data_IF_148232981183
#
_entry.id   IF_148232981183
#
_cell.length_a   1.000
_cell.length_b   1.000
_cell.length_c   1.000
_cell.angle_alpha   90.00
_cell.angle_beta   90.00
_cell.angle_gamma   90.00
#
_symmetry.space_group_name_H-M   'P 1'
#
loop_
_entity.id
_entity.type
_entity.pdbx_description
1 polymer ?
#
# COMPACT_ATOMS: atom_id res chain seq x y z
N UNK A 1 35.77 17.81 -9.02
CA UNK A 1 34.97 17.19 -7.87
C UNK A 1 34.08 18.00 -7.28
N UNK A 2 32.71 18.13 -7.91
CA UNK A 2 31.67 18.90 -7.16
C UNK A 2 31.08 17.39 -5.69
N UNK A 3 31.83 18.57 -4.74
CA UNK A 3 31.33 18.13 -3.78
C UNK A 3 29.96 18.48 -3.32
N UNK A 4 29.00 17.14 -3.89
CA UNK A 4 27.27 17.08 -2.68
C UNK A 4 27.74 17.85 -1.56
N UNK A 5 27.23 19.49 -1.51
CA UNK A 5 26.59 20.04 0.05
C UNK A 5 25.68 19.45 0.71
N UNK A 6 25.96 18.72 1.64
CA UNK A 6 24.30 17.92 2.22
C UNK A 6 23.30 19.14 2.77
N UNK A 7 22.42 19.21 1.92
CA UNK A 7 21.05 19.58 1.87
C UNK A 7 20.51 20.70 3.22
N UNK A 8 21.34 19.94 4.34
CA UNK A 8 20.81 20.70 5.52
C UNK A 8 22.29 20.23 6.57
N UNK A 9 22.98 21.56 6.64
CA UNK A 9 24.20 21.79 7.96
C UNK A 9 23.59 21.10 8.79
N UNK A 10 24.39 20.05 9.01
CA UNK A 10 24.70 19.23 10.19
C UNK A 10 24.54 19.33 11.65
N UNK A 11 24.34 20.90 12.02
CA UNK A 11 23.98 21.48 13.02
C UNK A 11 23.25 22.17 12.93
N UNK A 12 22.67 22.74 12.02
CA UNK A 12 21.10 23.74 11.96
C UNK A 12 20.35 23.85 12.74
N UNK A 13 19.93 24.63 13.11
CA UNK A 13 18.61 24.45 14.82
C UNK A 13 17.37 24.12 13.59
N UNK A 14 17.46 24.18 12.21
CA UNK A 14 16.38 23.53 11.70
C UNK A 14 16.38 21.95 11.38
N UNK A 15 17.49 21.68 11.28
CA UNK A 15 17.24 20.10 11.45
C UNK A 15 16.98 19.31 12.73
N UNK A 16 17.40 19.78 13.83
CA UNK A 16 16.50 19.44 15.08
C UNK A 16 15.38 19.91 15.43
N UNK A 17 14.71 21.49 14.83
CA UNK A 17 13.10 21.44 14.68
C UNK A 17 12.55 20.26 13.64
N UNK A 18 13.01 20.44 12.65
CA UNK A 18 12.21 19.18 11.62
C UNK A 18 12.14 17.79 12.28
N UNK A 19 13.21 17.33 13.17
CA UNK A 19 13.87 16.09 13.60
C UNK A 19 12.18 15.90 14.63
N UNK A 20 11.93 17.12 15.63
CA UNK A 20 11.33 16.90 17.02
C UNK A 20 9.55 17.09 16.39
N UNK A 21 9.67 17.64 14.91
CA UNK A 21 8.08 17.65 14.30
C UNK A 21 7.52 16.62 14.23
N UNK A 22 8.92 16.00 13.32
CA UNK A 22 8.63 14.51 12.96
C UNK A 22 8.21 13.51 13.84
N UNK A 23 8.87 13.73 14.62
CA UNK A 23 8.85 13.14 16.23
C UNK A 23 7.96 12.68 17.20
N UNK A 24 7.13 14.36 17.33
CA UNK A 24 5.89 14.32 17.86
C UNK A 24 5.13 13.71 16.67
N UNK A 25 5.01 14.13 15.83
CA UNK A 25 3.74 13.55 14.68
C UNK A 25 3.94 11.99 14.39
N UNK A 26 4.81 11.29 14.98
CA UNK A 26 5.10 10.18 14.55
C UNK A 26 4.52 9.29 16.00
N UNK A 27 4.82 9.96 17.12
CA UNK A 27 4.17 9.70 18.49
C UNK A 27 2.77 9.67 17.92
N UNK A 28 2.26 10.83 17.82
CA UNK A 28 0.47 11.33 17.16
C UNK A 28 -0.05 10.03 16.54
N UNK A 29 0.47 10.01 15.38
CA UNK A 29 0.06 8.58 15.07
C UNK A 29 -0.20 7.06 16.20
N UNK A 30 1.39 7.00 16.25
CA UNK A 30 1.43 5.62 17.21
C UNK A 30 0.24 5.65 17.92
N UNK A 31 0.33 6.67 18.87
CA UNK A 31 -1.21 6.91 20.48
C UNK A 31 -2.33 7.15 19.09
N UNK A 32 -2.94 7.49 18.00
CA UNK A 32 -3.92 7.44 17.36
C UNK A 32 -4.03 6.02 17.08
N UNK A 33 -2.91 5.51 16.37
CA UNK A 33 -3.29 3.56 16.33
C UNK A 33 -3.74 3.31 16.80
N UNK A 34 -2.93 3.24 18.39
CA UNK A 34 -2.92 2.55 19.76
C UNK A 34 -4.80 2.78 19.93
N UNK A 35 -5.55 3.87 19.91
CA UNK A 35 -7.08 4.50 20.51
C UNK A 35 -7.55 3.65 19.34
N UNK A 36 -6.96 3.70 17.59
CA UNK A 36 -8.24 3.22 17.06
C UNK A 36 -8.07 1.47 17.61
N UNK A 37 -7.06 0.82 17.38
CA UNK A 37 -7.01 -0.37 17.85
C UNK A 37 -7.70 -0.84 19.22
N UNK A 38 -7.79 -0.06 20.06
CA UNK A 38 -8.63 -0.36 21.75
C UNK A 38 -9.90 0.07 21.21
N UNK A 39 -10.20 1.32 20.39
CA UNK A 39 -11.77 1.31 20.17
C UNK A 39 -12.37 0.09 19.62
N UNK A 40 -11.41 -0.34 18.12
CA UNK A 40 -12.27 -1.44 17.63
C UNK A 40 -12.23 -2.83 17.91
N UNK A 41 -10.96 -2.91 19.16
CA UNK A 41 -11.28 -4.22 19.73
C UNK A 41 -11.76 -4.21 21.05
N UNK A 42 -12.98 -3.14 21.70
CA UNK A 42 -13.35 -2.61 22.90
C UNK A 42 -15.19 -2.06 22.70
N UNK A 43 -15.10 -1.38 21.46
CA UNK A 43 -16.39 -1.18 21.34
C UNK A 43 -17.46 -1.83 20.29
N UNK A 44 -18.63 -0.89 20.12
CA UNK A 44 -19.96 -1.48 19.48
C UNK A 44 -19.76 -1.21 18.40
N UNK A 45 -18.29 -1.14 17.77
CA UNK A 45 -18.02 -1.23 15.90
C UNK A 45 -17.07 -2.58 15.48
N UNK A 46 -17.41 -3.79 15.93
CA UNK A 46 -16.80 -4.55 16.03
C UNK A 46 -16.22 -4.82 14.50
N UNK A 47 -14.81 -4.89 14.35
CA UNK A 47 -14.12 -5.24 13.34
C UNK A 47 -14.90 -6.44 12.36
N UNK A 48 -15.48 -7.26 12.91
CA UNK A 48 -16.15 -8.71 12.58
C UNK A 48 -17.27 -8.26 11.71
N UNK A 49 -17.91 -6.94 12.53
CA UNK A 49 -19.25 -6.36 12.10
C UNK A 49 -19.32 -5.64 10.72
N UNK A 50 -17.52 -5.03 10.25
CA UNK A 50 -17.35 -4.38 9.03
C UNK A 50 -17.58 -5.21 7.76
N UNK A 51 -17.60 -4.14 6.74
CA UNK A 51 -17.58 -5.27 5.18
C UNK A 51 -16.68 -5.50 4.92
N UNK A 52 -15.53 -6.56 6.05
CA UNK A 52 -14.01 -7.03 5.99
C UNK A 52 -14.10 -8.05 6.46
N UNK A 53 -14.78 -8.33 7.85
CA UNK A 53 -15.06 -9.43 8.64
C UNK A 53 -15.38 -10.58 7.78
N UNK A 54 -16.37 -10.94 7.08
CA UNK A 54 -16.83 -11.88 6.25
C UNK A 54 -15.90 -12.22 5.20
N UNK A 55 -15.23 -11.63 4.89
CA UNK A 55 -14.05 -12.31 4.39
C UNK A 55 -13.43 -13.61 4.44
N UNK A 56 -13.10 -13.19 6.13
CA UNK A 56 -12.58 -14.35 7.07
C UNK A 56 -13.39 -15.57 6.78
N UNK A 57 -14.24 -15.84 6.89
CA UNK A 57 -15.37 -16.79 6.13
C UNK A 57 -15.49 -17.43 5.25
N UNK A 58 -14.82 -16.93 4.22
CA UNK A 58 -14.30 -17.47 2.72
C UNK A 58 -13.38 -18.38 3.11
N UNK A 59 -13.66 -19.57 2.56
CA UNK A 59 -13.16 -20.59 2.70
C UNK A 59 -12.99 -21.84 0.90
N UNK A 60 -12.44 -22.87 0.77
CA UNK A 60 -12.12 -23.75 -0.01
C UNK A 60 -13.35 -24.83 -0.26
N UNK A 61 -13.76 -25.18 0.81
CA UNK A 61 -14.69 -26.06 1.35
C UNK A 61 -15.46 -26.22 0.88
N UNK A 62 -16.31 -25.41 -0.28
CA UNK A 62 -17.24 -25.61 -1.60
C UNK A 62 -16.94 -25.11 -2.27
N UNK A 63 -15.43 -25.47 -2.99
CA UNK A 63 -14.48 -25.58 -4.38
C UNK A 63 -13.53 -24.02 -4.42
N UNK A 64 -13.02 -24.01 -5.18
CA UNK A 64 -12.16 -22.33 -5.08
C UNK A 64 -13.14 -21.40 -5.26
N UNK A 65 -12.86 -19.92 -4.08
CA UNK A 65 -13.31 -19.25 -3.59
C UNK A 65 -12.21 -17.84 -3.59
N UNK A 66 -12.89 -16.99 -5.08
CA UNK A 66 -11.80 -15.87 -4.55
C UNK A 66 -11.40 -15.06 -3.51
N UNK A 67 -10.49 -14.87 -3.42
CA UNK A 67 -9.92 -14.29 -1.80
C UNK A 67 -9.80 -15.15 -0.59
N UNK A 68 -10.05 -16.34 -0.93
CA UNK A 68 -10.33 -17.35 0.09
C UNK A 68 -9.45 -18.07 1.07
N UNK A 69 -7.99 -17.33 0.87
CA UNK A 69 -6.95 -18.29 1.23
C UNK A 69 -7.03 -17.70 3.09
N UNK A 70 -7.58 -16.59 3.84
CA UNK A 70 -7.07 -16.28 4.70
C UNK A 70 -7.88 -17.16 5.47
N UNK A 71 -9.42 -17.32 4.86
CA UNK A 71 -10.48 -18.01 5.76
C UNK A 71 -10.28 -19.51 5.68
N UNK A 72 -9.60 -20.24 4.77
CA UNK A 72 -9.11 -21.45 4.73
C UNK A 72 -7.95 -21.91 5.38
N UNK A 73 -7.07 -21.01 6.01
CA UNK A 73 -6.12 -21.07 6.98
C UNK A 73 -6.68 -20.68 8.05
N UNK A 74 -7.72 -20.33 8.33
CA UNK A 74 -7.98 -20.37 9.94
C UNK A 74 -8.83 -21.69 9.91
N UNK A 75 -9.87 -22.26 8.94
CA UNK A 75 -10.95 -23.18 9.23
C UNK A 75 -9.79 -24.29 9.08
N UNK A 76 -7.94 -24.09 9.07
CA UNK A 76 -7.59 -25.47 9.30
C UNK A 76 -6.88 -25.19 10.59
N UNK A 77 -6.37 -23.93 10.91
CA UNK A 77 -5.97 -23.90 11.95
C UNK A 77 -6.53 -23.64 13.81
N UNK A 78 -7.76 -23.25 13.02
CA UNK A 78 -8.78 -22.83 14.25
C UNK A 78 -10.19 -23.40 13.98
N UNK A 79 -10.85 -22.97 15.09
CA UNK A 79 -12.57 -23.49 14.86
C UNK A 79 -13.29 -22.24 14.23
N UNK A 80 -12.49 -21.49 13.74
CA UNK A 80 -13.26 -19.69 13.05
C UNK A 80 -13.91 -19.38 13.99
N UNK A 81 -14.18 -19.27 15.06
CA UNK A 81 -14.68 -18.45 16.60
C UNK A 81 -14.18 -16.86 15.67
N UNK A 82 -15.25 -15.87 16.86
CA UNK A 82 -15.17 -14.78 15.87
C UNK A 82 -13.74 -13.97 16.86
N UNK A 83 -13.38 -14.79 17.97
CA UNK A 83 -11.99 -14.78 18.29
C UNK A 83 -10.56 -14.72 17.89
N UNK A 84 -10.74 -15.71 16.82
CA UNK A 84 -9.66 -16.40 15.89
C UNK A 84 -9.88 -15.38 14.39
N UNK A 85 -11.23 -15.46 13.95
CA UNK A 85 -11.43 -13.77 13.06
C UNK A 85 -10.26 -12.79 13.41
N UNK A 86 -10.45 -12.09 14.79
CA UNK A 86 -9.95 -10.60 14.66
C UNK A 86 -8.85 -10.83 15.14
N UNK A 87 -8.37 -12.32 15.98
CA UNK A 87 -6.92 -12.15 16.12
C UNK A 87 -6.31 -12.51 14.61
N UNK A 88 -6.84 -12.66 13.73
CA UNK A 88 -6.02 -13.23 11.87
C UNK A 88 -6.10 -11.84 11.72
N UNK A 89 -6.92 -11.08 11.53
CA UNK A 89 -7.23 -9.50 10.82
C UNK A 89 -5.76 -8.81 11.73
N UNK A 90 -5.88 -8.71 13.03
CA UNK A 90 -4.54 -8.19 13.77
C UNK A 90 -3.37 -8.56 13.17
N UNK A 91 -3.52 -9.95 13.03
CA UNK A 91 -1.87 -10.46 12.81
C UNK A 91 -1.50 -9.86 11.44
N UNK A 92 -2.05 -9.90 10.58
CA UNK A 92 -2.48 -9.08 8.89
C UNK A 92 -1.98 -8.00 9.35
N UNK A 93 -2.99 -6.89 9.83
CA UNK A 93 -2.42 -5.58 9.95
C UNK A 93 -1.10 -5.48 10.32
N UNK A 94 -0.37 -6.32 11.83
CA UNK A 94 0.56 -6.11 12.36
C UNK A 94 1.51 -6.35 11.51
N UNK A 95 1.67 -7.61 10.43
CA UNK A 95 1.90 -7.76 9.33
C UNK A 95 2.58 -7.33 8.46
N UNK A 96 1.50 -6.46 7.84
CA UNK A 96 1.25 -5.54 6.72
C UNK A 96 2.33 -3.71 7.51
N UNK A 97 2.17 -3.63 8.53
CA UNK A 97 2.68 -2.72 9.61
C UNK A 97 4.18 -2.87 9.39
N UNK A 98 4.48 -4.10 10.18
CA UNK A 98 5.95 -4.54 10.02
C UNK A 98 6.65 -4.67 8.53
N UNK A 99 6.19 -5.01 7.33
CA UNK A 99 5.82 -4.90 6.04
C UNK A 99 6.54 -3.44 5.97
N UNK A 100 5.92 -2.38 6.04
CA UNK A 100 5.88 -1.47 5.49
C UNK A 100 7.15 -0.57 6.53
N UNK A 101 7.51 -0.63 7.94
CA UNK A 101 8.37 -0.85 8.74
C UNK A 101 9.62 -0.73 8.18
N UNK A 102 9.84 -2.35 7.53
CA UNK A 102 10.85 -2.80 6.82
C UNK A 102 10.75 -2.48 5.80
N UNK A 103 10.27 -1.91 5.12
CA UNK A 103 10.44 -1.44 3.14
C UNK A 103 11.02 0.13 3.82
N UNK A 104 10.58 0.95 4.56
CA UNK A 104 10.54 2.30 5.28
C UNK A 104 11.88 2.07 5.43
N UNK A 105 12.50 1.33 6.88
CA UNK A 105 14.10 1.52 6.62
C UNK A 105 15.02 0.91 5.48
N UNK A 106 15.06 0.51 5.01
CA UNK A 106 15.80 -0.07 3.55
C UNK A 106 15.61 1.01 2.93
N UNK A 107 14.70 1.80 2.78
CA UNK A 107 14.60 2.76 2.04
C UNK A 107 15.35 4.02 2.73
N UNK A 108 15.77 4.34 3.55
CA UNK A 108 16.08 5.24 4.54
C UNK A 108 17.61 5.04 4.63
N UNK A 109 17.77 3.17 4.71
CA UNK A 109 19.35 3.44 4.59
C UNK A 109 20.03 3.66 3.47
N UNK A 110 19.42 3.76 2.38
CA UNK A 110 19.81 4.51 1.03
C UNK A 110 20.10 6.46 1.34
N UNK A 111 19.58 6.60 2.33
CA UNK A 111 19.34 8.00 2.48
C UNK A 111 20.94 8.28 3.36
N UNK A 112 21.40 7.41 4.13
CA UNK A 112 22.13 7.83 4.92
C UNK A 112 23.37 8.09 4.18
N UNK A 113 24.03 7.48 2.78
CA UNK A 113 25.00 8.81 2.87
C UNK A 113 24.76 10.19 2.65
N UNK A 114 23.48 10.51 2.00
CA UNK A 114 23.25 11.81 2.35
C UNK A 114 22.77 12.34 3.35
N UNK A 115 23.21 12.10 4.54
CA UNK A 115 23.22 12.33 6.06
C UNK A 115 22.00 12.01 6.66
N UNK A 116 22.10 12.11 8.09
CA UNK A 116 20.98 11.73 8.96
C UNK A 116 19.76 12.70 8.86
N UNK A 117 19.85 13.60 8.58
CA UNK A 117 18.42 14.79 8.33
C UNK A 117 17.37 14.19 7.04
N UNK A 118 18.08 13.23 6.31
CA UNK A 118 17.83 12.89 4.88
C UNK A 118 17.04 11.38 4.96
N UNK A 119 17.53 10.99 6.08
CA UNK A 119 16.64 9.56 6.44
C UNK A 119 15.71 9.97 7.93
N UNK A 120 15.66 10.54 8.26
CA UNK A 120 15.00 11.27 8.86
C UNK A 120 13.59 11.66 8.08
N UNK A 121 13.07 12.74 6.98
CA UNK A 121 12.26 12.88 5.96
C UNK A 121 12.43 11.98 5.45
N UNK A 122 12.77 11.33 4.80
CA UNK A 122 12.66 9.57 4.12
C UNK A 122 11.73 8.93 5.02
N UNK A 123 11.74 8.68 6.50
CA UNK A 123 11.15 7.81 7.39
C UNK A 123 9.28 8.58 7.35
N UNK A 124 9.88 10.37 7.83
CA UNK A 124 8.50 10.73 7.80
C UNK A 124 7.85 10.68 6.49
N UNK A 125 7.75 10.97 5.47
CA UNK A 125 7.64 10.93 4.29
C UNK A 125 6.60 9.48 3.89
N UNK A 126 7.66 8.50 4.04
CA UNK A 126 7.22 6.84 3.93
C UNK A 126 5.87 7.00 4.69
N UNK A 127 6.10 7.04 6.41
CA UNK A 127 5.03 6.47 7.44
C UNK A 127 4.46 7.59 7.16
N UNK A 128 3.98 8.81 7.05
CA UNK A 128 2.99 9.93 7.76
C UNK A 128 2.58 9.93 6.03
N UNK A 129 3.03 9.63 5.16
CA UNK A 129 1.84 9.71 3.66
C UNK A 129 0.55 8.68 3.73
N UNK A 130 -0.87 9.87 3.03
CA UNK A 130 -1.84 9.39 2.81
C UNK A 130 -1.66 7.91 2.58
N UNK A 131 -0.71 7.48 1.10
CA UNK A 131 -0.74 6.75 0.58
C UNK A 131 0.04 5.33 1.27
N UNK A 132 0.06 5.38 2.35
CA UNK A 132 1.25 4.06 3.27
C UNK A 132 0.43 3.80 4.94
N UNK A 133 0.52 4.39 5.71
CA UNK A 133 0.09 3.87 6.88
C UNK A 133 -1.84 3.99 6.99
N UNK A 134 -2.30 4.80 6.25
CA UNK A 134 -3.55 5.35 6.81
C UNK A 134 -4.26 4.20 6.75
N UNK A 135 -3.85 3.34 5.49
CA UNK A 135 -5.06 2.39 4.80
C UNK A 135 -4.58 1.19 6.19
N UNK A 136 -3.43 1.16 6.60
CA UNK A 136 -3.29 0.35 7.93
C UNK A 136 -4.15 0.45 8.84
N UNK A 137 -4.42 1.73 9.25
CA UNK A 137 -4.79 2.06 10.39
C UNK A 137 -6.39 2.42 10.30
N UNK A 138 -7.21 3.31 9.09
CA UNK A 138 -8.23 2.86 9.07
C UNK A 138 -8.99 2.03 8.83
N UNK A 139 -8.56 0.93 8.23
CA UNK A 139 -9.12 -0.45 7.68
C UNK A 139 -8.22 -1.48 8.18
N UNK A 140 -7.65 -1.88 9.41
CA UNK A 140 -7.51 -2.63 9.88
C UNK A 140 -7.94 -4.24 9.52
N UNK A 141 -7.25 -5.09 9.15
CA UNK A 141 -7.61 -6.48 9.39
C UNK A 141 -8.15 -6.45 7.59
N UNK A 142 -7.86 -5.99 6.94
CA UNK A 142 -7.70 -5.92 5.33
C UNK A 142 -6.85 -7.28 5.09
N UNK A 143 -7.35 -7.90 3.68
CA UNK A 143 -6.83 -9.34 3.66
C UNK A 143 -5.72 -8.96 2.50
N UNK A 144 -6.19 -7.99 1.86
CA UNK A 144 -4.89 -7.20 0.62
C UNK A 144 -3.87 -7.02 1.26
N UNK A 145 -3.30 -6.31 2.89
CA UNK A 145 -2.63 -6.58 3.67
C UNK A 145 -1.41 -7.45 3.50
N UNK A 146 -1.58 -8.63 2.98
CA UNK A 146 -0.92 -9.70 2.41
C UNK A 146 0.29 -9.38 1.36
N UNK A 147 -0.41 -8.44 0.44
CA UNK A 147 -0.13 -7.49 -0.81
C UNK A 147 1.40 -6.70 -0.25
N UNK A 148 0.94 -5.90 0.86
CA UNK A 148 2.29 -5.55 1.24
C UNK A 148 2.98 -6.08 2.42
N UNK A 149 2.61 -7.09 2.64
CA UNK A 149 3.83 -8.16 3.35
C UNK A 149 4.74 -8.69 2.42
N UNK A 150 3.67 -9.19 0.98
CA UNK A 150 4.35 -9.69 0.03
C UNK A 150 5.19 -9.05 -0.97
N UNK A 151 4.97 -7.51 -0.96
CA UNK A 151 6.75 -7.10 -1.33
C UNK A 151 7.32 -6.35 -0.62
N UNK A 152 7.43 -6.38 0.20
CA UNK A 152 8.64 -6.36 1.61
C UNK A 152 9.18 -7.43 1.79
N UNK A 153 8.72 -8.62 1.96
CA UNK A 153 9.12 -10.07 1.93
C UNK A 153 10.24 -10.15 0.17
N UNK A 154 9.40 -10.36 -1.00
CA UNK A 154 10.59 -9.89 -2.20
C UNK A 154 11.41 -8.96 -2.04
N UNK A 155 11.17 -7.42 -1.60
CA UNK A 155 12.47 -6.95 -1.63
C UNK A 155 13.83 -7.45 -0.51
N UNK A 156 13.05 -8.69 0.43
CA UNK A 156 14.24 -9.33 1.35
C UNK A 156 15.09 -10.43 0.08
N UNK A 157 14.24 -10.55 -0.44
CA UNK A 157 14.84 -12.00 -0.95
C UNK A 157 16.03 -11.87 -1.42
N UNK A 158 16.75 -10.62 -1.96
CA UNK A 158 17.93 -10.09 -2.57
C UNK A 158 19.02 -10.77 -1.70
N UNK A 159 18.41 -10.65 -0.32
CA UNK A 159 19.85 -11.39 0.33
C UNK A 159 20.03 -12.63 0.53
N UNK A 160 19.33 -13.21 0.49
CA UNK A 160 19.71 -14.71 -0.05
C UNK A 160 20.64 -15.28 -1.27
N UNK A 161 22.09 -16.05 -0.42
CA UNK A 161 23.00 -15.88 -0.85
C UNK A 161 22.38 -16.64 -2.56
N UNK A 162 21.71 -17.61 -2.69
CA UNK A 162 21.52 -18.59 -2.99
C UNK A 162 20.48 -18.50 -4.06
N UNK A 163 20.37 -17.84 -5.59
CA UNK A 163 19.73 -18.03 -6.72
C UNK A 163 18.34 -18.67 -6.31
N UNK A 164 18.62 -19.99 -6.45
CA UNK A 164 17.42 -21.19 -6.59
C UNK A 164 17.09 -21.03 -4.96
N UNK A 165 17.35 -20.62 -4.22
CA UNK A 165 16.56 -20.77 -2.92
C UNK A 165 15.93 -19.37 -2.56
N UNK A 166 15.98 -18.31 -3.09
CA UNK A 166 15.35 -17.08 -3.51
C UNK A 166 14.16 -16.98 -4.92
N UNK A 167 14.77 -17.72 -5.54
CA UNK A 167 13.25 -17.83 -6.61
C UNK A 167 12.32 -18.79 -5.90
N UNK A 168 12.66 -19.76 -5.40
CA UNK A 168 11.90 -20.94 -4.68
C UNK A 168 10.74 -19.97 -3.72
N UNK A 169 11.42 -19.03 -2.88
CA UNK A 169 10.98 -18.38 -2.29
C UNK A 169 10.23 -17.45 -2.61
N UNK A 170 10.43 -16.87 -3.60
CA UNK A 170 9.80 -15.93 -4.22
C UNK A 170 8.52 -16.28 -5.06
N UNK A 171 8.47 -17.95 -5.46
CA UNK A 171 7.43 -18.35 -6.04
C UNK A 171 6.34 -18.77 -4.60
N UNK A 172 6.81 -18.87 -3.80
CA UNK A 172 5.44 -19.16 -2.62
C UNK A 172 5.04 -18.05 -2.21
N UNK A 173 5.67 -16.65 -2.44
CA UNK A 173 5.38 -15.30 -1.50
C UNK A 173 4.56 -14.85 -2.90
N UNK A 174 4.54 -14.77 -4.08
CA UNK A 174 3.62 -14.91 -4.94
C UNK A 174 2.55 -15.62 -5.02
N UNK A 175 2.55 -16.93 -4.92
CA UNK A 175 1.45 -17.87 -4.46
C UNK A 175 0.60 -17.50 -4.02
N UNK A 176 1.38 -17.55 -2.61
CA UNK A 176 0.32 -16.98 -1.18
C UNK A 176 -0.63 -15.82 -1.68
N UNK A 177 -0.03 -14.74 -2.12
CA UNK A 177 0.01 -13.37 -2.02
C UNK A 177 -1.52 -13.46 -3.32
N UNK A 178 -1.25 -14.09 -4.72
CA UNK A 178 -2.54 -14.29 -5.26
C UNK A 178 -3.69 -15.48 -4.84
N UNK A 179 -2.95 -15.95 -4.24
CA UNK A 179 -4.32 -17.07 -4.00
C UNK A 179 -5.05 -16.09 -2.67
N UNK A 180 -4.82 -14.98 -2.02
CA UNK A 180 -5.47 -13.94 -0.95
C UNK A 180 -6.03 -13.22 -2.21
N UNK A 181 -4.87 -12.59 -2.73
CA UNK A 181 -5.65 -11.58 -3.98
C UNK A 181 -4.82 -11.63 -5.40
N UNK A 182 -6.07 -12.07 -6.44
CA UNK A 182 -5.57 -12.25 -7.51
C UNK A 182 -4.70 -11.15 -8.28
N UNK A 183 -4.91 -9.89 -8.20
CA UNK A 183 -4.48 -8.96 -8.44
C UNK A 183 -3.14 -8.52 -7.99
N UNK A 184 -2.75 -9.01 -6.52
CA UNK A 184 -1.64 -8.72 -6.38
C UNK A 184 -0.47 -9.55 -7.25
N UNK A 185 -0.80 -10.03 -8.49
CA UNK A 185 0.50 -10.82 -9.33
C UNK A 185 1.16 -9.76 -9.54
N UNK A 186 0.47 -8.34 -10.34
CA UNK A 186 0.72 -7.42 -10.94
C UNK A 186 1.65 -6.64 -10.41
N UNK A 187 1.80 -6.73 -8.51
CA UNK A 187 1.99 -5.36 -7.79
C UNK A 187 3.85 -6.56 -7.59
N UNK A 188 3.52 -7.80 -7.88
CA UNK A 188 4.70 -8.98 -7.81
C UNK A 188 5.39 -9.01 -8.53
N UNK A 189 4.97 -9.06 -9.98
CA UNK A 189 6.06 -9.41 -11.21
C UNK A 189 6.93 -9.07 -11.31
N UNK A 190 6.90 -7.23 -11.04
CA UNK A 190 8.24 -6.85 -11.10
C UNK A 190 9.49 -7.48 -10.78
N UNK A 191 9.14 -7.58 -9.36
CA UNK A 191 9.79 -8.05 -8.39
C UNK A 191 10.88 -9.38 -9.07
N UNK A 192 9.98 -10.39 -9.66
CA UNK A 192 10.27 -11.80 -9.94
C UNK A 192 11.43 -11.70 -11.20
N UNK A 193 11.04 -10.64 -11.84
CA UNK A 193 11.43 -10.19 -13.28
C UNK A 193 13.05 -9.90 -12.67
N UNK A 194 13.29 -8.96 -11.49
CA UNK A 194 14.39 -8.42 -11.04
C UNK A 194 15.11 -9.74 -10.55
N UNK A 195 14.70 -10.15 -10.06
CA UNK A 195 15.15 -11.65 -9.17
C UNK A 195 15.44 -12.22 -10.38
N UNK A 196 14.91 -12.96 -11.69
CA UNK A 196 15.34 -14.10 -12.57
C UNK A 196 16.59 -12.94 -13.17
N UNK A 197 16.70 -11.54 -13.44
CA UNK A 197 17.64 -11.33 -14.10
C UNK A 197 19.22 -11.60 -12.90
N UNK A 198 18.75 -11.56 -11.76
CA UNK A 198 20.29 -11.42 -11.41
C UNK A 198 20.54 -13.05 -11.38
N UNK A 199 19.43 -13.94 -10.86
CA UNK A 199 19.68 -15.46 -11.06
C UNK A 199 20.06 -16.31 -12.39
N UNK A 200 20.29 -15.46 -13.40
CA UNK A 200 20.27 -16.13 -14.34
C UNK A 200 22.38 -15.08 -14.98
N UNK A 201 21.91 -14.11 -14.32
CA UNK A 201 23.26 -13.42 -14.54
C UNK A 201 23.44 -12.74 -15.95
N UNK A 202 24.56 -11.92 -15.99
CA UNK A 202 24.25 -10.75 -17.14
C UNK A 202 25.12 -11.30 -18.71
N UNK A 203 24.64 -12.33 -18.82
CA UNK A 203 25.04 -13.13 -20.16
C UNK A 203 23.84 -13.52 -20.59
N UNK A 204 23.24 -13.92 -20.00
CA UNK A 204 21.64 -14.51 -19.93
C UNK A 204 20.47 -13.69 -21.36
N UNK A 205 20.62 -14.45 -22.13
CA UNK A 205 19.29 -14.12 -23.04
C UNK A 205 18.55 -13.83 -22.73
N UNK A 206 17.64 -12.87 -22.94
CA UNK A 206 15.97 -12.19 -22.78
C UNK A 206 15.24 -13.44 -22.60
N UNK A 207 15.19 -14.62 -23.59
CA UNK A 207 14.35 -15.85 -23.13
C UNK A 207 14.57 -16.77 -21.69
N UNK A 208 15.75 -16.57 -21.04
CA UNK A 208 16.13 -17.59 -20.19
C UNK A 208 15.44 -16.55 -19.50
N UNK A 209 15.62 -15.51 -19.53
CA UNK A 209 15.27 -14.74 -17.68
C UNK A 209 13.62 -14.85 -17.93
N UNK A 210 12.98 -14.92 -19.43
CA UNK A 210 11.47 -15.07 -19.57
C UNK A 210 11.55 -16.04 -19.07
N UNK A 211 11.54 -16.97 -19.30
CA UNK A 211 11.51 -18.92 -18.73
C UNK A 211 11.28 -18.84 -17.54
N UNK A 212 12.58 -18.21 -16.79
CA UNK A 212 12.63 -18.12 -15.21
C UNK A 212 11.74 -17.82 -14.72
N UNK A 213 11.31 -16.41 -15.17
CA UNK A 213 10.14 -15.40 -14.50
C UNK A 213 8.83 -15.79 -14.77
N UNK A 214 8.59 -16.70 -15.46
CA UNK A 214 7.27 -17.12 -15.86
C UNK A 214 7.62 -18.45 -15.07
N UNK A 215 8.11 -19.49 -14.70
CA UNK A 215 8.48 -20.68 -14.37
C UNK A 215 7.96 -19.94 -12.37
N UNK A 216 8.27 -18.79 -12.28
CA UNK A 216 8.39 -18.39 -10.65
C UNK A 216 6.86 -17.65 -10.46
N UNK A 217 6.16 -17.17 -11.52
CA UNK A 217 5.17 -16.50 -11.43
C UNK A 217 3.58 -17.62 -12.12
N UNK A 218 4.21 -18.71 -12.65
CA UNK A 218 3.29 -20.10 -12.85
C UNK A 218 2.06 -20.18 -11.87
N UNK A 219 2.60 -20.40 -11.21
CA UNK A 219 1.45 -21.12 -9.57
C UNK A 219 0.36 -19.27 -9.33
N UNK A 220 0.74 -18.35 -9.25
CA UNK A 220 0.56 -17.43 -9.78
C UNK A 220 -1.01 -17.02 -10.44
N UNK A 221 -0.45 -17.52 -11.94
CA UNK A 221 -1.36 -16.85 -12.95
C UNK A 221 -2.16 -17.99 -13.05
N UNK A 222 -1.70 -19.22 -12.67
CA UNK A 222 -2.81 -20.32 -12.44
C UNK A 222 -4.23 -19.92 -11.83
N UNK A 223 -3.28 -19.65 -10.53
CA UNK A 223 -4.69 -19.21 -9.07
C UNK A 223 -5.83 -18.02 -10.04
N UNK A 224 -4.88 -16.71 -10.51
CA UNK A 224 -5.18 -15.54 -10.77
C UNK A 224 -6.58 -16.05 -12.06
N UNK A 225 -6.01 -17.07 -13.12
CA UNK A 225 -6.53 -17.68 -13.71
C UNK A 225 -7.92 -18.16 -13.13
N UNK A 226 -7.42 -19.14 -12.60
CA UNK A 226 -8.99 -19.71 -11.94
C UNK A 226 -9.85 -18.75 -11.51
N UNK A 227 -9.37 -17.86 -10.39
CA UNK A 227 -10.22 -16.75 -10.50
C UNK A 227 -10.92 -16.06 -11.21
N UNK A 228 -10.23 -15.74 -12.06
CA UNK A 228 -11.12 -15.30 -13.32
C UNK A 228 -12.20 -16.18 -13.84
N UNK A 229 -12.26 -17.10 -13.31
CA UNK A 229 -13.07 -17.76 -14.67
C UNK A 229 -14.48 -18.91 -13.60
N UNK A 230 -13.42 -18.93 -12.13
CA UNK A 230 -14.35 -19.60 -11.36
C UNK A 230 -15.36 -18.39 -10.37
N UNK A 231 -16.37 -18.82 -10.33
CA UNK A 231 -17.90 -17.80 -9.70
C UNK A 231 -17.91 -19.09 -8.14
N UNK A 232 -17.90 -18.23 -7.11
CA UNK A 232 -18.40 -19.10 -5.95
C UNK A 232 -20.00 -19.72 -5.81
N UNK A 233 -20.01 -20.77 -5.33
CA UNK A 233 -21.43 -21.49 -5.58
C UNK A 233 -22.18 -20.60 -4.37
N UNK A 234 -23.62 -20.69 -5.41
CA UNK A 234 -24.18 -19.87 -3.79
C UNK A 234 -24.48 -20.36 -2.25
N UNK A 235 -24.30 -21.76 -2.27
CA UNK A 235 -23.90 -22.07 -0.92
C UNK A 235 -22.86 -21.80 -0.46
N UNK A 236 -21.63 -21.22 -0.45
CA UNK A 236 -20.63 -20.82 -0.40
C UNK A 236 -20.85 -19.65 -0.23
N UNK A 237 -21.51 -18.74 -0.45
CA UNK A 237 -21.97 -17.22 -0.11
C UNK A 237 -22.79 -17.21 0.76
N UNK A 238 -23.53 -18.28 1.28
CA UNK A 238 -24.83 -18.60 2.22
C UNK A 238 -24.06 -18.42 3.47
N UNK A 239 -22.78 -19.39 3.29
CA UNK A 239 -22.45 -20.07 4.50
C UNK A 239 -21.31 -19.21 5.13
N UNK A 240 -20.53 -17.86 4.18
CA UNK A 240 -20.25 -16.77 4.26
C UNK A 240 -20.76 -15.61 5.22
N UNK A 241 -22.31 -16.10 4.41
CA UNK A 241 -22.65 -14.79 5.22
C UNK A 241 -22.94 -15.11 6.27
N UNK A 242 -23.90 -16.03 6.91
CA UNK A 242 -23.98 -17.16 7.94
C UNK A 242 -23.22 -17.19 8.80
N UNK A 243 -21.72 -17.50 8.71
CA UNK A 243 -20.43 -17.61 9.25
C UNK A 243 -20.50 -16.21 10.40
N UNK A 244 -20.46 -15.09 9.08
CA UNK A 244 -20.23 -13.75 9.56
C UNK A 244 -21.17 -12.90 10.56
N UNK A 245 -21.86 -13.77 10.80
CA UNK A 245 -23.60 -13.09 11.48
C UNK A 245 -24.75 -11.90 11.26
N UNK A 246 -24.42 -12.23 9.30
CA UNK A 246 -24.70 -10.83 9.25
C UNK A 246 -26.29 -11.46 8.04
N UNK A 247 -27.01 -10.55 8.14
CA UNK A 247 -28.37 -11.14 7.33
C UNK A 247 -27.54 -10.96 5.74
N UNK A 248 -28.15 -11.91 5.09
CA UNK A 248 -28.01 -11.75 3.47
C UNK A 248 -28.60 -10.64 2.68
N UNK A 249 -29.36 -9.77 3.42
CA UNK A 249 -29.83 -8.52 2.71
C UNK A 249 -29.28 -7.43 3.02
N UNK A 250 -28.15 -7.45 3.31
CA UNK A 250 -26.68 -6.07 3.49
C UNK A 250 -26.39 -6.29 2.16
N UNK A 251 -26.75 -4.92 1.56
CA UNK A 251 -26.13 -4.38 -0.06
C UNK A 251 -24.63 -4.62 0.43
N UNK A 252 -24.08 -4.12 1.48
CA UNK A 252 -22.51 -3.49 1.75
C UNK A 252 -21.64 -4.63 2.50
N UNK A 253 -21.90 -6.28 1.95
CA UNK A 253 -20.84 -6.91 2.16
C UNK A 253 -19.96 -7.23 1.70
N UNK A 254 -18.70 -7.64 1.51
CA UNK A 254 -17.94 -8.29 0.64
C UNK A 254 -18.21 -9.47 0.51
N UNK A 255 -18.71 -10.00 1.06
CA UNK A 255 -19.67 -12.13 0.54
C UNK A 255 -20.55 -11.67 -0.28
N UNK A 256 -21.07 -10.47 -0.70
CA UNK A 256 -22.40 -9.82 -1.80
C UNK A 256 -21.35 -9.74 -3.22
N UNK A 257 -20.05 -8.56 -3.17
CA UNK A 257 -19.39 -8.44 -4.38
C UNK A 257 -18.52 -9.84 -4.96
N UNK A 258 -18.51 -10.98 -4.24
CA UNK A 258 -18.10 -11.76 -5.14
C UNK A 258 -18.83 -12.67 -5.36
N UNK A 259 -20.13 -12.08 -5.43
CA UNK A 259 -20.89 -12.73 -6.78
C UNK A 259 -21.16 -12.23 -8.09
N UNK A 260 -20.49 -10.41 -8.21
CA UNK A 260 -20.62 -10.00 -8.80
C UNK A 260 -20.30 -9.90 -10.15
N UNK A 261 -20.67 -9.93 -11.47
CA UNK A 261 -20.08 -9.64 -13.00
C UNK A 261 -19.02 -8.90 -12.79
N UNK A 262 -17.91 -8.93 -13.44
CA UNK A 262 -17.16 -7.62 -13.87
C UNK A 262 -17.77 -6.61 -14.13
N UNK A 263 -18.44 -6.46 -14.84
CA UNK A 263 -19.91 -5.19 -15.35
C UNK A 263 -20.72 -4.70 -14.41
N UNK A 264 -21.40 -5.80 -13.54
CA UNK A 264 -21.87 -5.40 -12.06
C UNK A 264 -21.06 -4.94 -11.53
N UNK A 265 -19.17 -5.14 -11.30
CA UNK A 265 -18.48 -4.58 -10.23
C UNK A 265 -18.34 -2.93 -10.71
N UNK A 266 -18.24 -3.16 -11.61
CA UNK A 266 -17.38 -1.89 -12.65
C UNK A 266 -18.97 -0.35 -12.13
N UNK A 267 -20.22 -1.19 -12.57
CA UNK A 267 -21.68 -0.54 -12.57
C UNK A 267 -21.67 0.00 -10.91
N UNK A 268 -21.28 -0.52 -10.12
CA UNK A 268 -21.49 -0.41 -8.72
C UNK A 268 -20.95 0.48 -8.20
N UNK A 269 -19.14 0.29 -8.72
CA UNK A 269 -18.62 1.11 -9.19
C UNK A 269 -18.72 2.62 -9.08
N UNK A 270 -19.60 2.58 -10.38
CA UNK A 270 -19.75 3.72 -11.09
C UNK A 270 -21.00 4.34 -9.90
N UNK A 271 -21.88 3.93 -9.79
CA UNK A 271 -23.12 4.19 -9.00
C UNK A 271 -22.18 4.64 -7.64
N UNK A 272 -21.09 3.88 -6.81
CA UNK A 272 -21.10 4.07 -5.85
C UNK A 272 -20.31 5.44 -5.56
N UNK A 273 -19.59 5.78 -6.91
CA UNK A 273 -18.50 6.80 -6.76
C UNK A 273 -19.30 7.90 -7.13
N UNK A 274 -20.43 8.07 -7.84
CA UNK A 274 -21.67 8.91 -8.47
C UNK A 274 -20.92 9.66 -9.49
N UNK A 275 -20.19 8.61 -10.17
CA UNK A 275 -20.23 8.63 -11.52
C UNK A 275 -18.37 8.53 -11.97
N UNK A 276 -18.27 8.74 -13.44
CA UNK A 276 -16.93 8.49 -13.59
C UNK A 276 -16.68 9.81 -13.21
N UNK A 277 -16.47 11.37 -13.67
CA UNK A 277 -16.27 12.26 -13.19
C UNK A 277 -15.49 12.64 -11.83
N UNK A 278 -16.26 11.93 -11.07
CA UNK A 278 -15.62 11.44 -9.50
C UNK A 278 -14.53 10.73 -9.27
N UNK A 279 -15.10 9.35 -10.40
CA UNK A 279 -13.39 8.06 -10.07
C UNK A 279 -12.51 8.82 -10.81
N UNK A 280 -12.47 9.54 -11.62
CA UNK A 280 -10.97 10.43 -12.56
C UNK A 280 -10.94 11.46 -11.50
N UNK A 281 -11.48 12.35 -10.86
CA UNK A 281 -10.66 13.27 -9.96
C UNK A 281 -10.47 12.45 -8.66
N UNK A 282 -10.89 11.16 -8.06
CA UNK A 282 -9.85 10.66 -7.09
C UNK A 282 -8.71 10.05 -7.76
N UNK A 283 -8.65 9.28 -8.66
CA UNK A 283 -7.39 8.61 -9.29
C UNK A 283 -6.58 9.82 -9.52
N UNK A 284 -6.98 11.04 -10.03
CA UNK A 284 -6.04 12.09 -10.42
C UNK A 284 -5.20 12.99 -8.83
N UNK A 285 -5.72 12.75 -7.70
CA UNK A 285 -5.84 13.29 -6.90
C UNK A 285 -4.88 12.69 -5.91
N UNK A 286 -5.21 10.65 -5.96
CA UNK A 286 -3.80 10.03 -5.45
C UNK A 286 -2.63 9.83 -6.64
N UNK A 287 -2.71 9.94 -7.86
CA UNK A 287 -1.80 10.15 -8.26
C UNK A 287 -1.04 11.12 -8.77
N UNK A 288 -1.41 11.96 -8.09
CA UNK A 288 -0.78 13.54 -7.71
C UNK A 288 -0.04 13.15 -6.22
N UNK A 289 -0.65 12.72 -5.32
CA UNK A 289 -0.02 12.29 -4.06
C UNK A 289 0.96 11.50 -4.29
N UNK A 290 0.60 10.22 -4.86
CA UNK A 290 2.02 9.28 -5.56
C UNK A 290 3.02 10.04 -6.20
N UNK A 291 3.09 10.84 -7.47
CA UNK A 291 3.58 11.43 -7.94
C UNK A 291 5.14 12.42 -7.00
N UNK A 292 4.46 13.27 -6.28
CA UNK A 292 5.00 14.17 -5.36
C UNK A 292 5.73 13.64 -4.27
N UNK A 293 4.96 12.32 -3.75
CA UNK A 293 6.04 11.32 -3.04
C UNK A 293 7.03 10.93 -3.26
N UNK A 294 6.95 10.69 -4.52
CA UNK A 294 7.94 9.72 -5.27
C UNK A 294 9.44 10.99 -5.44
N UNK A 295 8.54 11.84 -6.08
CA UNK A 295 9.31 13.42 -6.55
C UNK A 295 10.55 13.58 -5.59
N UNK A 296 9.92 13.99 -4.08
CA UNK A 296 10.14 14.01 -2.82
C UNK A 296 11.84 13.02 -2.50
N UNK A 297 11.49 11.72 -2.66
CA UNK A 297 11.51 10.63 -2.87
C UNK A 297 13.40 10.62 -3.31
N UNK A 298 12.70 11.41 -4.96
CA UNK A 298 14.07 11.33 -5.76
C UNK A 298 15.02 12.31 -5.84
N UNK A 299 14.66 13.64 -4.51
CA UNK A 299 15.28 14.31 -4.27
C UNK A 299 16.37 14.06 -2.91
N UNK A 300 15.87 13.18 -2.23
CA UNK A 300 16.25 12.75 -1.28
C UNK A 300 17.15 11.98 -1.09
N UNK A 301 17.30 10.86 -1.96
CA UNK A 301 17.78 9.90 -1.96
C UNK A 301 19.04 9.99 -3.47
N UNK A 302 20.01 9.42 -2.84
CA UNK A 302 21.35 9.84 -4.38
C UNK A 302 21.30 8.52 -4.95
N UNK A 303 21.61 8.84 -6.39
CA UNK A 303 21.63 7.55 -7.10
C UNK A 303 20.74 6.62 -7.43
N UNK A 304 19.35 7.14 -8.06
CA UNK A 304 18.47 6.66 -8.60
C UNK A 304 18.58 5.79 -9.59
N UNK A 305 18.44 5.13 -9.80
CA UNK A 305 18.33 3.91 -11.52
C UNK A 305 17.58 4.47 -12.24
N UNK A 306 17.32 4.10 -13.62
CA UNK A 306 16.49 4.67 -14.62
C UNK A 306 14.75 3.94 -14.47
N UNK A 307 15.43 2.34 -13.82
CA UNK A 307 14.32 1.34 -13.77
C UNK A 307 13.60 1.91 -12.53
N UNK A 308 14.22 2.65 -11.67
CA UNK A 308 12.98 3.55 -11.01
C UNK A 308 11.55 3.99 -11.01
N UNK A 309 12.02 4.92 -12.07
CA UNK A 309 10.83 5.35 -13.15
C UNK A 309 10.06 4.85 -13.87
N UNK A 310 10.71 3.84 -13.97
CA UNK A 310 9.79 2.62 -15.28
C UNK A 310 8.92 2.13 -14.04
N UNK A 311 9.29 1.37 -13.00
CA UNK A 311 8.54 0.45 -11.96
C UNK A 311 7.65 1.96 -11.42
N UNK A 312 7.84 3.08 -11.11
CA UNK A 312 6.69 4.05 -10.33
C UNK A 312 5.75 4.42 -11.70
N UNK A 313 5.87 4.36 -13.07
CA UNK A 313 5.25 4.47 -14.11
C UNK A 313 4.35 3.41 -14.37
N UNK A 314 5.12 2.38 -13.93
CA UNK A 314 4.18 1.06 -13.82
C UNK A 314 3.01 0.76 -13.03
N UNK A 315 3.20 1.06 -11.55
CA UNK A 315 3.04 1.27 -10.35
C UNK A 315 1.62 1.75 -10.70
N UNK A 316 1.94 2.94 -10.87
CA UNK A 316 0.98 4.09 -11.20
C UNK A 316 -0.06 3.82 -12.11
N UNK A 317 0.00 3.01 -13.51
CA UNK A 317 -0.43 2.68 -14.35
C UNK A 317 -1.32 1.43 -14.19
N UNK A 318 -1.35 0.58 -13.57
CA UNK A 318 -2.06 -0.45 -12.88
C UNK A 318 -2.53 -0.24 -11.11
N UNK A 319 -2.53 0.90 -10.50
CA UNK A 319 -3.24 1.70 -8.90
C UNK A 319 -4.24 2.30 -10.45
N UNK A 320 -4.40 3.02 -11.37
CA UNK A 320 -5.08 3.90 -12.08
C UNK A 320 -6.00 3.01 -12.87
N UNK A 321 -5.76 1.67 -13.73
CA UNK A 321 -6.00 0.64 -14.20
C UNK A 321 -7.07 -0.20 -13.03
N UNK A 322 -6.50 -0.26 -11.92
CA UNK A 322 -7.39 -0.94 -10.79
C UNK A 322 -8.81 -0.22 -10.29
N UNK A 323 -7.95 1.38 -9.79
CA UNK A 323 -8.83 2.13 -9.40
C UNK A 323 -10.13 2.77 -10.35
N UNK A 324 -10.08 2.36 -11.46
CA UNK A 324 -11.03 2.21 -12.60
C UNK A 324 -12.50 1.72 -12.24
N UNK A 325 -11.74 -0.02 -12.00
CA UNK A 325 -12.20 -1.03 -12.45
C UNK A 325 -12.78 -1.30 -10.70
N UNK A 326 -12.38 -1.08 -9.77
CA UNK A 326 -12.91 -1.06 -8.29
C UNK A 326 -13.42 0.34 -7.69
N UNK A 327 -13.93 0.22 -6.61
CA UNK A 327 -13.87 1.60 -5.86
C UNK A 327 -13.12 0.88 -4.45
N UNK A 328 -11.76 1.32 -4.81
CA UNK A 328 -10.68 1.15 -3.77
C UNK A 328 -9.37 2.08 -4.09
N UNK A 329 -9.34 3.33 -4.63
CA UNK A 329 -8.62 4.16 -5.08
C UNK A 329 -7.17 3.85 -4.10
N UNK A 330 -7.60 4.50 -3.04
CA UNK A 330 -6.48 4.70 -1.60
C UNK A 330 -5.79 3.14 -1.73
N UNK A 331 -6.30 2.30 -1.41
CA UNK A 331 -5.80 0.88 -1.66
C UNK A 331 -4.59 0.37 -2.55
N UNK A 332 -5.31 0.91 -3.91
CA UNK A 332 -4.32 0.34 -4.88
C UNK A 332 -2.98 1.14 -5.04
N UNK A 333 -3.21 2.68 -5.16
CA UNK A 333 -2.27 3.73 -4.99
C UNK A 333 -1.31 3.49 -3.38
N UNK A 334 -1.82 3.32 -2.43
CA UNK A 334 -0.63 2.37 -1.59
C UNK A 334 0.23 1.67 -1.75
N UNK A 335 -0.99 0.59 -2.58
CA UNK A 335 0.28 -0.81 -2.52
C UNK A 335 1.10 -0.22 -3.75
N UNK A 336 0.61 0.97 -4.44
CA UNK A 336 1.92 1.04 -6.04
C UNK A 336 2.50 1.53 -5.23
N UNK A 337 2.40 2.49 -4.25
CA UNK A 337 3.57 3.31 -3.54
C UNK A 337 4.65 2.23 -2.83
N UNK A 338 3.58 1.49 -1.74
CA UNK A 338 4.70 0.31 -0.90
C UNK A 338 5.28 -0.42 -1.83
N UNK A 339 4.96 -0.76 -2.84
CA UNK A 339 5.51 -1.62 -3.83
C UNK A 339 6.59 -1.10 -4.43
N UNK A 340 6.79 0.49 -5.14
CA UNK A 340 7.91 1.20 -5.81
C UNK A 340 8.86 1.49 -4.66
N UNK A 341 8.61 1.51 -3.44
CA UNK A 341 9.27 1.55 -2.48
C UNK A 341 9.91 0.22 -1.85
N UNK A 342 9.52 -0.91 -1.98
CA UNK A 342 10.09 -2.14 -1.93
C UNK A 342 10.81 -2.52 -3.33
N UNK A 343 10.62 -2.22 -4.44
CA UNK A 343 11.32 -2.49 -5.99
C UNK A 343 12.56 -1.51 -5.44
N UNK A 344 12.63 -0.01 -5.66
CA UNK A 344 13.77 0.44 -4.94
C UNK A 344 14.53 -0.43 -4.68
N UNK A 345 14.35 -1.06 -3.57
CA UNK A 345 15.35 -1.38 -2.51
C UNK A 345 15.82 -2.82 -3.06
N UNK A 346 15.45 -3.41 -4.37
CA UNK A 346 15.84 -4.38 -4.89
C UNK A 346 16.80 -4.31 -6.24
N UNK A 347 17.07 -2.56 -6.70
CA UNK A 347 17.22 -2.19 -7.93
C UNK A 347 18.59 -2.03 -7.29
N UNK A 348 20.33 -2.46 -8.20
CA UNK A 348 21.06 -1.90 -7.88
C UNK A 348 21.10 -0.06 -7.91
N UNK A 349 21.98 0.23 -7.59
CA UNK A 349 22.61 1.85 -7.32
C UNK A 349 22.50 2.96 -8.75
N UNK A 350 21.87 3.45 -9.79
CA UNK A 350 21.97 3.55 -10.82
C UNK A 350 23.48 4.69 -10.78
N UNK A 351 23.89 4.99 -11.87
CA UNK A 351 25.12 5.80 -12.28
C UNK A 351 23.91 7.32 -12.72
N UNK A 352 22.99 7.47 -12.98
CA UNK A 352 22.56 8.19 -13.37
C UNK A 352 21.67 9.19 -13.44
N UNK A 353 21.36 9.60 -11.96
CA UNK A 353 20.92 10.33 -11.14
C UNK A 353 21.00 11.77 -11.30
N UNK A 354 22.41 11.98 -11.79
CA UNK A 354 23.38 13.72 -11.68
C UNK A 354 22.40 13.92 -12.97
N UNK A 355 21.61 13.36 -14.02
CA UNK A 355 20.76 14.49 -14.76
C UNK A 355 19.79 15.28 -14.49
N UNK A 356 18.44 14.27 -13.34
CA UNK A 356 17.80 14.49 -13.57
C UNK A 356 17.72 15.55 -12.14
N UNK A 357 18.06 15.22 -10.95
CA UNK A 357 18.95 16.26 -9.18
C UNK A 357 19.28 17.22 -10.28
N UNK A 358 20.49 17.20 -10.88
CA UNK A 358 21.05 18.45 -11.98
C UNK A 358 20.30 19.46 -12.70
N UNK A 359 19.45 18.86 -13.17
CA UNK A 359 18.10 19.60 -13.72
C UNK A 359 17.05 20.36 -12.91
N UNK A 360 16.34 20.13 -12.04
CA UNK A 360 15.35 20.35 -10.88
C UNK A 360 16.22 21.23 -10.01
N UNK A 361 17.66 20.85 -9.96
CA UNK A 361 18.41 21.96 -8.87
C UNK A 361 18.66 23.35 -9.90
N UNK A 362 18.54 23.07 -11.06
CA UNK A 362 19.21 24.06 -12.17
C UNK A 362 17.85 25.03 -12.49
N UNK A 363 16.94 24.45 -12.78
CA UNK A 363 15.27 25.28 -13.23
C UNK A 363 14.81 25.96 -11.72
N UNK A 364 15.11 24.93 -10.54
CA UNK A 364 14.49 25.29 -9.59
C UNK A 364 15.33 24.63 -7.93
N UNK A 365 15.62 26.42 -7.96
CA UNK A 365 17.01 26.25 -6.75
C UNK A 365 16.66 25.89 -5.67
N UNK A 366 15.01 26.18 -5.82
CA UNK A 366 14.47 25.79 -4.37
C UNK A 366 13.71 24.58 -3.98
N UNK A 367 13.41 23.52 -5.13
CA UNK A 367 12.80 22.10 -5.10
C UNK A 367 13.21 21.29 -3.89
N UNK A 368 14.60 21.59 -3.79
CA UNK A 368 15.14 20.45 -2.59
C UNK A 368 14.14 20.57 -1.48
N UNK A 369 14.27 22.39 -0.99
CA UNK A 369 13.32 22.47 0.60
C UNK A 369 12.31 22.40 0.12
N UNK A 370 11.33 23.04 -0.87
CA UNK A 370 10.37 23.06 -1.40
C UNK A 370 9.45 21.64 -1.22
N UNK A 371 9.61 21.00 -2.34
CA UNK A 371 9.37 19.60 -2.57
C UNK A 371 9.19 18.51 -1.31
N UNK A 372 10.03 18.78 -0.38
CA UNK A 372 10.02 17.56 0.74
C UNK A 372 9.25 18.22 1.54
N UNK A 373 9.25 19.65 1.84
CA UNK A 373 8.40 20.76 2.62
C UNK A 373 6.80 20.72 2.26
N UNK A 374 6.37 20.50 0.94
CA UNK A 374 5.19 20.31 0.64
C UNK A 374 4.67 18.57 0.50
N UNK A 375 5.38 18.06 0.02
CA UNK A 375 4.81 16.70 0.28
C UNK A 375 4.68 16.23 1.82
N UNK A 376 5.87 16.71 2.81
CA UNK A 376 5.46 16.22 4.28
C UNK A 376 4.00 17.27 4.25
N UNK A 377 3.57 17.96 3.85
CA UNK A 377 2.53 19.56 4.21
C UNK A 377 1.49 18.58 3.52
N UNK A 378 1.47 17.79 2.67
CA UNK A 378 0.31 16.78 2.18
C UNK A 378 -0.22 15.88 2.51
N UNK A 379 1.26 15.76 3.29
CA UNK A 379 0.95 13.99 3.95
C UNK A 379 0.03 14.48 5.45
N UNK A 380 0.49 15.14 6.08
CA UNK A 380 0.25 15.74 7.24
C UNK A 380 -1.46 16.23 6.99
N UNK A 381 -1.54 17.40 5.97
CA UNK A 381 -3.24 17.43 5.68
C UNK A 381 -3.98 16.42 5.02
N UNK A 382 -3.43 14.93 4.20
CA UNK A 382 -4.09 14.50 3.71
C UNK A 382 -4.60 13.20 4.70
N UNK A 383 -4.00 13.15 6.07
CA UNK A 383 -4.17 12.75 7.06
C UNK A 383 -5.85 12.87 7.77
N UNK A 384 -5.47 14.48 8.05
CA UNK A 384 -6.42 15.21 8.76
C UNK A 384 -7.69 16.02 7.44
N UNK A 385 -7.20 15.77 6.26
CA UNK A 385 -8.81 15.85 5.41
C UNK A 385 -9.07 14.59 4.84
N UNK A 386 -10.81 14.35 5.07
CA UNK A 386 -11.16 12.98 4.59
C UNK A 386 -11.27 12.28 3.04
N UNK A 387 -9.84 13.34 3.06
CA UNK A 387 -8.95 12.62 1.49
C UNK A 387 -8.94 11.06 1.94
N UNK A 388 -8.59 10.33 2.98
CA UNK A 388 -8.72 8.89 3.10
C UNK A 388 -9.67 8.41 2.65
N UNK A 389 -10.97 8.72 3.12
CA UNK A 389 -12.23 8.72 2.78
C UNK A 389 -13.24 8.99 1.88
N UNK A 390 -12.82 9.67 1.17
CA UNK A 390 -13.26 10.25 -0.15
C UNK A 390 -14.18 8.99 -0.92
N UNK A 391 -15.19 8.55 -0.36
CA UNK A 391 -16.11 8.16 -1.52
C UNK A 391 -16.81 10.10 -2.00
N UNK A 392 -16.43 10.13 -3.30
CA UNK A 392 -17.07 11.44 -3.64
C UNK A 392 -18.50 11.78 -3.03
N UNK A 393 -19.06 11.03 -2.83
CA UNK A 393 -20.57 11.58 -1.76
C UNK A 393 -19.93 12.18 -0.79
N UNK A 394 -19.26 11.74 -0.10
CA UNK A 394 -18.59 12.58 1.35
C UNK A 394 -18.16 14.23 0.67
N UNK A 395 -17.75 14.41 -0.65
CA UNK A 395 -17.25 16.20 -0.90
C UNK A 395 -18.51 16.63 -0.81
N UNK A 396 -19.79 16.27 -1.61
CA UNK A 396 -21.09 16.48 -1.93
C UNK A 396 -22.02 16.93 -0.87
N UNK A 397 -21.73 16.02 -0.10
CA UNK A 397 -22.65 15.51 1.50
C UNK A 397 -22.33 16.86 2.12
N UNK A 398 -23.26 17.90 2.35
CA UNK A 398 -22.83 18.99 3.64
C UNK A 398 -22.78 18.46 4.70
N UNK A 399 -23.48 17.38 4.75
CA UNK A 399 -23.75 16.91 6.48
C UNK A 399 -22.54 16.31 7.30
N UNK A 400 -21.98 15.73 6.03
CA UNK A 400 -20.36 15.17 6.57
C UNK A 400 -18.98 16.49 6.83
N UNK A 401 -19.31 17.66 6.13
CA UNK A 401 -18.50 18.62 6.29
C UNK A 401 -18.59 19.44 7.62
N UNK A 402 -20.29 19.10 8.33
CA UNK A 402 -20.59 19.83 9.63
C UNK A 402 -19.86 18.92 10.78
N UNK A 403 -19.96 17.61 10.44
CA UNK A 403 -19.16 17.06 11.69
C UNK A 403 -17.89 16.24 11.46
N UNK A 404 -17.08 16.88 10.60
CA UNK A 404 -15.78 16.98 10.60
C UNK A 404 -15.55 18.51 10.76
N UNK A 405 -16.17 19.37 11.15
CA UNK A 405 -15.79 20.80 11.82
C UNK A 405 -15.64 20.83 12.91
N UNK A 406 -16.57 19.95 13.39
CA UNK A 406 -16.36 19.92 15.25
C UNK A 406 -15.27 18.62 15.45
N UNK A 407 -15.16 17.63 15.08
CA UNK A 407 -13.73 16.51 15.98
C UNK A 407 -12.64 16.95 15.04
N UNK A 408 -12.49 17.71 14.18
CA UNK A 408 -10.85 17.62 13.60
C UNK A 408 -10.38 19.24 13.24
N UNK A 409 -11.28 20.17 13.05
CA UNK A 409 -11.10 21.48 13.02
C UNK A 409 -10.49 22.35 14.13
N UNK A 410 -11.16 21.70 15.25
CA UNK A 410 -10.61 22.32 16.66
C UNK A 410 -9.13 22.24 17.30
N UNK A 411 -8.51 20.74 17.03
CA UNK A 411 -7.47 20.85 17.44
C UNK A 411 -6.42 21.51 16.43
N UNK A 412 -6.62 21.33 15.00
CA UNK A 412 -5.84 22.42 13.89
C UNK A 412 -6.19 23.62 13.89
N UNK A 413 -6.83 24.60 14.74
CA UNK A 413 -7.26 25.52 15.06
C UNK A 413 -6.23 26.01 16.57
N UNK A 414 -6.40 24.94 17.12
CA UNK A 414 -4.98 25.34 18.36
C UNK A 414 -3.23 24.90 18.03
N UNK A 415 -3.41 23.84 16.51
CA UNK A 415 -2.14 23.97 16.52
C UNK A 415 -1.42 24.99 15.61
N UNK A 416 -2.54 25.88 14.69
CA UNK A 416 -2.29 27.16 14.01
C UNK A 416 -2.08 28.64 14.89
N UNK A 417 -2.92 28.48 16.25
CA UNK A 417 -2.79 29.31 16.99
C UNK A 417 -1.51 29.02 17.86
N UNK A 418 -0.45 28.33 17.62
CA UNK A 418 0.30 28.38 18.52
C UNK A 418 1.96 28.59 17.29
N UNK A 419 1.44 28.80 16.22
CA UNK A 419 2.53 28.98 15.16
C UNK A 419 2.34 30.46 15.06
#
# INVERSE_FOLDING_TARGET
>A
MNTHQPLLPRDSRWSRTLLACVAAYLIVVAIWFAVTVLKRSVGDYGLLETWIGPQYFADYSHGFVRRGLPGEVLRRLSDRSSFAVLAAMWVLTFAALGGLLLVTARVASRARSAGAANVVIVIALVLVSPISLSEIVLDPGRYDFVGITAVALLSLIVLIPSPRVGLATATVVVAVAVASEELLLVFTAPFVVVLAVRAVGGAAGRRQIARVASLVLLPGVVLAGISAVREPSAGSVAAMLAGAGHPASEIYNSATVLRLSFTDEVRLAYDWSHGLPNMLLSAGVWFVVYAVALLALALLLPKLPALFWHGAAFFALVAAGLGLVGVDDRRWWTLAFVAQLAFLTVLEPGTRTEQLTGWVTAHLPRAERVVPAAALAIALLAYNLPLTTIFVSDVVNRGYWSALNHLWWAPLRWLVGLL
#
